data_IF_367302924277
#
_entry.id   IF_367302924277
#
_cell.length_a   1.000
_cell.length_b   1.000
_cell.length_c   1.000
_cell.angle_alpha   90.00
_cell.angle_beta   90.00
_cell.angle_gamma   90.00
#
_symmetry.space_group_name_H-M   'P 1'
#
loop_
_entity.id
_entity.type
_entity.pdbx_description
1 polymer ?
#
# COMPACT_ATOMS: atom_id res chain seq x y z
N UNK A 1 22.97 -3.46 5.00
CA UNK A 1 21.87 -4.65 3.69
C UNK A 1 21.05 -3.81 3.18
N UNK A 2 21.11 -4.24 1.67
CA UNK A 2 19.68 -4.13 1.25
C UNK A 2 18.47 -4.85 1.55
N UNK A 3 17.35 -4.01 1.46
CA UNK A 3 16.12 -5.07 2.26
C UNK A 3 15.92 -6.06 1.52
N UNK A 4 16.25 -7.07 0.52
CA UNK A 4 16.05 -8.17 0.23
C UNK A 4 16.94 -8.68 0.86
N UNK A 5 18.27 -8.45 1.48
CA UNK A 5 19.13 -8.70 2.38
C UNK A 5 18.73 -9.31 3.81
N UNK A 6 18.01 -8.34 4.13
CA UNK A 6 17.07 -8.30 5.33
C UNK A 6 16.50 -9.55 5.43
N UNK A 7 14.95 -9.74 4.52
CA UNK A 7 13.99 -10.90 4.12
C UNK A 7 15.11 -12.11 4.01
N UNK A 8 15.97 -12.53 3.54
CA UNK A 8 16.63 -13.30 2.87
C UNK A 8 17.36 -13.71 4.00
N UNK A 9 18.13 -12.78 4.99
CA UNK A 9 18.71 -13.07 6.35
C UNK A 9 18.15 -13.68 7.18
N UNK A 10 16.18 -13.30 7.63
CA UNK A 10 15.53 -13.95 8.43
C UNK A 10 15.32 -15.11 8.33
N UNK A 11 14.77 -15.36 6.99
CA UNK A 11 13.81 -16.57 6.18
C UNK A 11 15.13 -18.04 6.38
N UNK A 12 16.33 -17.81 6.01
CA UNK A 12 17.80 -18.03 5.99
C UNK A 12 17.56 -18.88 7.57
N UNK A 13 17.53 -17.81 8.84
CA UNK A 13 17.44 -18.16 10.42
C UNK A 13 16.87 -19.37 10.43
N UNK A 14 15.60 -19.69 9.86
CA UNK A 14 14.23 -20.43 10.07
C UNK A 14 14.59 -21.65 8.95
N UNK A 15 15.75 -21.51 8.16
CA UNK A 15 15.73 -22.85 7.17
C UNK A 15 15.00 -22.79 5.91
N UNK A 16 14.58 -21.50 5.50
CA UNK A 16 13.39 -20.97 4.27
C UNK A 16 14.46 -21.06 3.27
N UNK A 17 14.11 -22.21 2.37
CA UNK A 17 15.22 -21.84 0.94
C UNK A 17 14.82 -20.26 0.29
N UNK A 18 16.40 -20.34 -0.32
CA UNK A 18 16.58 -19.15 -1.67
C UNK A 18 15.98 -19.18 -2.35
N UNK A 19 15.08 -20.34 -2.78
CA UNK A 19 14.09 -20.71 -3.95
C UNK A 19 12.91 -19.92 -3.54
N UNK A 20 12.73 -20.89 -2.42
CA UNK A 20 10.90 -19.80 -2.07
C UNK A 20 11.12 -18.19 -1.13
N UNK A 21 12.44 -18.34 -0.79
CA UNK A 21 12.43 -16.41 -0.21
C UNK A 21 12.69 -15.82 -2.24
N UNK A 22 12.94 -15.80 -2.44
CA UNK A 22 13.08 -15.50 -4.08
C UNK A 22 11.94 -15.24 -4.77
N UNK A 23 11.07 -16.38 -4.27
CA UNK A 23 9.55 -16.12 -5.17
C UNK A 23 9.12 -15.58 -4.07
N UNK A 24 9.13 -15.63 -3.15
CA UNK A 24 8.29 -14.97 -1.94
C UNK A 24 8.48 -12.91 -2.22
N UNK A 25 9.68 -13.01 -2.15
CA UNK A 25 10.37 -11.54 -2.04
C UNK A 25 9.74 -11.01 -3.80
N UNK A 26 9.55 -11.35 -4.85
CA UNK A 26 9.22 -11.34 -5.83
C UNK A 26 7.74 -10.68 -5.73
N UNK A 27 6.75 -10.80 -4.84
CA UNK A 27 5.20 -10.82 -4.74
C UNK A 27 5.07 -9.94 -3.35
N UNK A 28 6.49 -9.75 -2.57
CA UNK A 28 5.70 -9.07 -1.10
C UNK A 28 6.36 -7.23 -1.03
N UNK A 29 5.87 -6.76 -0.71
CA UNK A 29 6.19 -5.74 0.00
C UNK A 29 6.10 -5.36 1.35
N UNK A 30 6.82 -4.86 2.45
CA UNK A 30 7.16 -3.83 3.46
C UNK A 30 5.84 -3.30 3.71
N UNK A 31 4.97 -3.64 5.05
CA UNK A 31 3.71 -2.88 5.17
C UNK A 31 3.34 -2.35 6.64
N UNK A 32 2.64 -1.27 6.67
CA UNK A 32 2.45 -1.09 7.73
C UNK A 32 0.70 -0.63 8.51
N UNK A 33 0.47 -1.39 9.07
CA UNK A 33 -0.90 -1.94 9.95
C UNK A 33 -0.79 -0.67 10.88
N UNK A 34 -2.19 -0.09 10.63
CA UNK A 34 -2.80 1.01 11.29
C UNK A 34 -3.98 1.10 11.45
N UNK A 35 -4.40 1.06 12.70
CA UNK A 35 -6.61 1.45 13.29
C UNK A 35 -6.70 2.65 13.33
N UNK A 36 -8.07 3.03 13.09
CA UNK A 36 -8.54 4.03 13.08
C UNK A 36 -9.34 3.85 13.90
N UNK A 37 -9.72 5.05 14.91
CA UNK A 37 -9.76 5.02 16.31
C UNK A 37 -10.51 6.13 16.35
N UNK A 38 -11.72 6.56 17.13
CA UNK A 38 -12.14 7.73 17.77
C UNK A 38 -11.82 8.09 18.23
N UNK A 39 -11.30 9.75 17.72
CA UNK A 39 -10.58 10.55 18.69
C UNK A 39 -10.90 10.40 20.88
N UNK A 40 -11.30 10.22 20.92
CA UNK A 40 -12.01 9.95 22.50
C UNK A 40 -11.57 8.49 23.22
N UNK A 41 -11.08 7.22 22.33
CA UNK A 41 -10.33 5.87 22.29
C UNK A 41 -8.90 6.13 22.16
N UNK A 42 -8.73 7.21 21.82
CA UNK A 42 -6.91 7.15 21.98
C UNK A 42 -6.19 7.59 23.02
N UNK A 43 -5.75 6.37 23.15
CA UNK A 43 -4.68 6.48 24.63
C UNK A 43 -3.82 7.72 24.29
N UNK A 44 -2.42 8.06 25.54
CA UNK A 44 -2.41 9.27 25.65
C UNK A 44 -0.47 8.57 24.98
N UNK A 45 -0.29 7.57 25.10
CA UNK A 45 0.86 6.64 24.37
C UNK A 45 0.37 6.59 23.45
N UNK A 46 -0.76 6.67 22.54
CA UNK A 46 -0.96 5.57 21.25
C UNK A 46 0.44 6.57 19.97
N UNK A 47 0.95 6.13 19.39
CA UNK A 47 1.90 6.42 18.24
C UNK A 47 1.08 6.68 17.26
N UNK A 48 0.28 8.09 16.92
CA UNK A 48 -0.54 8.57 16.06
C UNK A 48 0.59 8.67 14.50
N UNK A 49 -0.31 8.28 13.47
CA UNK A 49 0.56 8.77 11.99
C UNK A 49 -0.29 9.28 11.62
N UNK A 50 -1.47 9.57 11.68
CA UNK A 50 -2.44 10.53 11.10
C UNK A 50 -3.75 10.73 11.35
N UNK A 51 -4.79 11.40 10.53
CA UNK A 51 -6.14 11.52 10.45
C UNK A 51 -6.94 10.58 9.09
N UNK A 52 -8.34 10.16 9.71
CA UNK A 52 -9.12 10.24 8.70
C UNK A 52 -10.24 11.12 8.21
N UNK A 53 -10.58 11.68 7.47
CA UNK A 53 -12.12 12.86 7.28
C UNK A 53 -11.62 13.53 8.41
N UNK A 54 -12.75 14.50 8.05
CA UNK A 54 -12.83 15.57 8.72
C UNK A 54 -12.63 16.76 7.78
N UNK A 55 -12.07 18.19 7.99
CA UNK A 55 -11.77 19.53 7.12
C UNK A 55 -9.92 19.07 6.93
N UNK A 56 -9.19 18.74 5.83
CA UNK A 56 -8.23 18.90 5.38
C UNK A 56 -7.65 19.80 5.81
N UNK A 57 -6.08 19.67 6.42
CA UNK A 57 -5.29 20.55 6.56
C UNK A 57 -4.36 20.83 5.19
N UNK A 58 -4.77 21.78 4.58
CA UNK A 58 -3.85 21.46 2.85
C UNK A 58 -2.62 22.91 2.91
N UNK A 59 -1.83 22.89 1.99
CA UNK A 59 -1.16 24.00 1.78
C UNK A 59 -1.94 25.51 0.99
N UNK A 60 -1.45 26.37 1.57
CA UNK A 60 -2.45 27.92 1.92
C UNK A 60 -2.84 28.23 -0.06
N UNK A 61 -2.56 27.63 -0.91
CA UNK A 61 -1.89 27.78 -2.35
C UNK A 61 -2.17 26.92 -3.46
N UNK A 62 -2.61 25.43 -2.66
CA UNK A 62 -3.51 24.56 -3.25
C UNK A 62 -4.90 24.64 -2.61
N UNK A 63 -5.87 24.28 -3.96
CA UNK A 63 -7.49 24.41 -3.87
C UNK A 63 -7.27 23.11 -3.43
N UNK A 64 -8.76 22.78 -2.24
CA UNK A 64 -9.67 21.64 -2.57
C UNK A 64 -10.48 21.38 -3.56
N UNK A 65 -10.13 20.74 -4.31
CA UNK A 65 -10.56 20.24 -5.84
C UNK A 65 -12.19 19.84 -6.01
N UNK A 66 -12.63 20.16 -6.83
CA UNK A 66 -14.42 19.84 -7.16
C UNK A 66 -14.38 18.49 -7.16
N UNK A 67 -15.59 17.58 -7.03
CA UNK A 67 -15.35 16.30 -7.00
C UNK A 67 -14.46 15.04 -6.05
N UNK A 68 -14.11 15.96 -5.33
CA UNK A 68 -13.06 15.36 -4.80
C UNK A 68 -13.30 14.95 -3.27
N UNK A 69 -13.66 13.99 -2.95
CA UNK A 69 -13.21 13.91 -1.20
C UNK A 69 -12.14 13.59 -0.38
N UNK A 70 -12.27 14.14 0.39
CA UNK A 70 -10.90 14.41 1.49
C UNK A 70 -10.72 12.77 1.87
N UNK A 71 -10.00 11.78 2.50
CA UNK A 71 -10.15 10.64 2.78
C UNK A 71 -9.37 11.10 4.06
N UNK A 72 -7.70 10.85 3.78
CA UNK A 72 -6.91 10.72 5.03
C UNK A 72 -5.51 11.87 4.52
N UNK A 73 -5.05 11.79 6.27
CA UNK A 73 -3.49 12.64 5.95
C UNK A 73 -3.00 11.72 6.37
N UNK A 74 -1.60 11.50 6.21
CA UNK A 74 -0.78 10.39 7.00
C UNK A 74 0.53 11.49 6.82
N UNK A 75 0.99 11.57 8.61
CA UNK A 75 2.57 12.47 8.90
C UNK A 75 3.39 11.00 8.38
N UNK A 76 4.54 11.41 7.30
CA UNK A 76 5.37 10.58 6.61
C UNK A 76 6.28 10.39 7.94
N UNK A 77 6.89 11.72 8.87
CA UNK A 77 7.73 11.55 9.98
C UNK A 77 7.52 10.39 10.94
N UNK A 78 5.95 10.06 11.02
CA UNK A 78 5.75 9.50 11.96
C UNK A 78 5.42 8.03 11.83
N UNK A 79 5.50 7.84 10.53
CA UNK A 79 5.52 6.77 10.02
C UNK A 79 6.94 5.48 10.05
N UNK A 80 6.78 4.62 10.56
CA UNK A 80 8.05 3.75 11.31
C UNK A 80 8.84 3.57 9.69
N UNK A 81 10.22 3.15 9.74
CA UNK A 81 10.92 2.74 8.63
C UNK A 81 10.80 1.75 8.30
N UNK A 82 10.40 1.34 7.18
CA UNK A 82 10.47 -0.25 6.63
C UNK A 82 11.45 -0.61 6.02
N UNK A 83 11.45 -2.24 5.67
CA UNK A 83 12.59 -2.67 4.31
C UNK A 83 12.46 -1.88 3.36
N UNK A 84 12.43 -1.47 2.00
CA UNK A 84 12.84 -1.04 0.82
C UNK A 84 12.37 0.53 0.81
N UNK A 85 12.27 1.05 2.22
CA UNK A 85 11.98 2.86 2.20
C UNK A 85 13.12 3.68 1.86
N UNK A 86 13.94 3.23 0.77
CA UNK A 86 14.91 4.06 0.58
C UNK A 86 14.60 5.30 -0.23
N UNK A 87 13.59 5.03 -1.07
CA UNK A 87 13.03 6.28 -1.53
C UNK A 87 11.64 6.87 -1.39
N UNK A 88 11.02 6.64 0.09
CA UNK A 88 9.91 7.14 -0.05
C UNK A 88 10.30 8.37 1.27
N UNK A 89 9.36 9.80 0.65
CA UNK A 89 9.05 10.77 1.54
C UNK A 89 9.51 10.13 2.98
N UNK A 90 10.68 10.43 3.71
CA UNK A 90 10.21 10.32 5.33
C UNK A 90 9.90 12.08 6.64
N UNK A 91 9.37 12.94 5.60
CA UNK A 91 9.20 14.11 6.27
C UNK A 91 7.87 14.46 5.57
N UNK A 92 7.13 15.12 6.09
CA UNK A 92 5.90 16.22 5.28
C UNK A 92 4.52 15.15 4.95
N UNK A 93 3.61 15.79 5.14
CA UNK A 93 2.63 14.99 4.86
C UNK A 93 1.92 14.31 3.80
N UNK A 94 1.35 13.18 3.56
CA UNK A 94 0.69 12.89 2.18
C UNK A 94 -0.94 13.00 2.70
N UNK A 95 -1.52 14.05 1.89
CA UNK A 95 -2.66 13.97 1.70
C UNK A 95 -3.55 13.58 0.70
N UNK A 96 -4.51 12.33 0.86
CA UNK A 96 -5.22 11.59 -0.06
C UNK A 96 -6.83 11.60 -0.07
N UNK A 97 -6.97 12.27 -1.62
CA UNK A 97 -8.31 12.56 -1.86
C UNK A 97 -8.65 11.25 -2.90
N UNK A 98 -10.20 10.93 -2.90
CA UNK A 98 -10.95 10.15 -3.74
C UNK A 98 -12.15 10.97 -4.51
N UNK A 99 -12.14 10.56 -5.77
CA UNK A 99 -13.39 10.93 -6.57
C UNK A 99 -14.53 10.84 -5.64
N UNK A 100 -15.52 11.36 -5.91
CA UNK A 100 -17.15 11.61 -5.28
C UNK A 100 -17.87 10.90 -6.18
N UNK A 101 -17.76 10.58 -7.48
CA UNK A 101 -18.44 10.15 -8.47
C UNK A 101 -17.87 8.41 -8.76
N UNK A 102 -18.69 7.53 -8.63
CA UNK A 102 -18.24 6.37 -9.16
C UNK A 102 -18.17 5.49 -10.33
N UNK A 103 -17.03 6.13 -10.83
CA UNK A 103 -16.61 5.85 -12.23
C UNK A 103 -15.29 5.84 -12.57
N UNK A 104 -14.65 4.59 -13.27
CA UNK A 104 -12.97 4.28 -13.46
C UNK A 104 -12.62 5.73 -14.52
N UNK A 105 -11.59 6.05 -13.54
CA UNK A 105 -10.74 7.75 -14.41
C UNK A 105 -10.23 7.17 -15.47
N UNK A 106 -10.18 7.30 -16.77
CA UNK A 106 -9.38 7.07 -17.54
C UNK A 106 -8.55 8.41 -17.90
N UNK A 107 -9.08 10.11 -17.44
CA UNK A 107 -8.39 10.26 -17.16
C UNK A 107 -8.64 11.85 -16.16
N UNK A 108 -7.83 11.56 -14.91
CA UNK A 108 -8.55 12.47 -13.54
C UNK A 108 -7.80 13.42 -12.83
N UNK A 109 -8.04 13.90 -11.95
CA UNK A 109 -7.78 14.81 -11.40
C UNK A 109 -6.38 14.47 -9.91
N UNK A 110 -5.40 14.94 -9.19
CA UNK A 110 -4.86 14.49 -8.55
C UNK A 110 -5.21 13.90 -7.18
N UNK A 111 -5.26 12.79 -7.19
CA UNK A 111 -5.89 11.65 -5.82
C UNK A 111 -4.62 11.98 -4.52
N UNK A 112 -3.95 12.39 -4.63
CA UNK A 112 -2.75 12.73 -3.63
C UNK A 112 -2.20 14.23 -3.28
N UNK A 113 -1.63 14.74 -2.92
CA UNK A 113 -1.24 15.83 -2.62
C UNK A 113 0.50 15.73 -1.62
N UNK A 114 1.25 15.40 -1.94
CA UNK A 114 2.91 15.48 -0.86
C UNK A 114 2.57 16.97 -0.32
N UNK A 115 2.91 17.21 0.64
CA UNK A 115 3.17 18.40 1.62
C UNK A 115 4.51 18.35 1.96
N UNK A 116 5.66 18.79 1.57
CA UNK A 116 6.86 19.27 2.28
C UNK A 116 6.75 19.43 3.12
N UNK A 117 8.12 19.06 4.47
CA UNK A 117 8.03 19.78 6.18
C UNK A 117 8.44 21.33 5.45
N UNK A 118 7.41 22.29 6.39
CA UNK A 118 7.73 23.67 6.36
C UNK A 118 6.46 24.20 5.78
N UNK A 119 5.85 23.95 4.75
CA UNK A 119 4.90 24.71 3.74
C UNK A 119 3.97 24.91 5.00
N UNK A 120 3.54 26.49 4.61
CA UNK A 120 2.32 26.82 5.57
C UNK A 120 1.34 26.16 5.13
N UNK A 121 -0.06 25.48 6.07
CA UNK A 121 -1.01 24.90 5.91
C UNK A 121 -2.07 25.09 6.82
N UNK A 122 -2.96 25.30 6.38
CA UNK A 122 -4.57 25.54 6.93
C UNK A 122 -5.86 25.00 6.61
N UNK A 123 -6.31 24.97 7.76
CA UNK A 123 -8.21 23.75 7.63
C UNK A 123 -8.84 24.63 6.19
N UNK A 124 -9.13 23.84 5.12
CA UNK A 124 -9.87 24.21 3.84
C UNK A 124 -11.68 23.89 3.89
N UNK A 125 -12.01 24.60 4.24
CA UNK A 125 -13.91 24.37 3.75
C UNK A 125 -13.73 23.20 2.40
N UNK A 126 -15.04 22.59 2.35
CA UNK A 126 -15.49 21.78 1.17
C UNK A 126 -15.46 22.83 -0.30
N UNK A 127 -15.08 22.44 -1.54
CA UNK A 127 -15.37 23.81 -2.55
C UNK A 127 -16.97 23.65 -2.76
N UNK A 128 -17.50 22.49 -2.56
CA UNK A 128 -18.95 22.84 -3.00
C UNK A 128 -20.07 23.65 -2.02
N UNK A 129 -19.04 23.88 -0.95
CA UNK A 129 -19.67 24.41 0.36
C UNK A 129 -20.89 23.78 1.37
N UNK A 130 -21.59 24.17 1.96
CA UNK A 130 -22.23 23.38 3.26
C UNK A 130 -23.59 22.96 2.04
N UNK A 131 -23.17 23.05 0.49
CA UNK A 131 -24.64 22.49 0.18
C UNK A 131 -25.17 21.00 0.64
N UNK A 132 -26.57 21.04 1.04
CA UNK A 132 -27.11 20.16 1.55
C UNK A 132 -26.89 18.75 0.56
N UNK A 133 -26.04 17.59 0.93
CA UNK A 133 -26.04 16.54 0.48
C UNK A 133 -24.05 15.56 0.36
N UNK A 134 -23.60 16.82 0.59
CA UNK A 134 -21.76 16.30 0.78
C UNK A 134 -21.44 16.42 2.30
N UNK A 135 -21.53 14.25 3.00
CA UNK A 135 -21.33 14.33 4.25
C UNK A 135 -19.51 14.26 4.17
N UNK A 136 -19.16 15.08 4.82
CA UNK A 136 -17.81 14.61 5.01
C UNK A 136 -17.48 13.58 6.05
N UNK A 137 -16.21 12.85 5.59
CA UNK A 137 -15.90 11.83 6.21
C UNK A 137 -15.71 11.93 7.87
N UNK A 138 -16.19 11.09 8.80
CA UNK A 138 -15.87 11.24 9.99
C UNK A 138 -14.26 11.38 10.24
N UNK A 139 -13.93 12.25 11.32
CA UNK A 139 -13.09 12.20 11.84
C UNK A 139 -12.65 11.26 12.75
N UNK A 140 -11.35 10.44 12.24
CA UNK A 140 -10.94 9.19 13.34
C UNK A 140 -9.75 9.61 12.96
N UNK A 141 -8.89 8.72 14.06
CA UNK A 141 -7.47 9.23 14.48
C UNK A 141 -6.80 7.95 13.78
N UNK A 142 -5.28 8.00 13.20
CA UNK A 142 -4.66 6.77 12.55
C UNK A 142 -3.99 6.03 13.35
N UNK A 143 -3.99 5.17 14.19
CA UNK A 143 -2.86 4.94 15.14
C UNK A 143 -2.17 3.53 14.80
N UNK A 144 -0.68 3.75 14.62
CA UNK A 144 0.02 2.32 14.64
C UNK A 144 -0.43 1.55 15.65
N UNK A 145 -0.17 0.05 14.87
CA UNK A 145 -0.56 -1.01 15.38
C UNK A 145 0.97 -1.70 15.26
N UNK A 146 1.58 -1.72 14.36
CA UNK A 146 2.17 -3.00 14.42
C UNK A 146 3.49 -2.40 13.32
N UNK A 147 4.99 -2.24 13.78
CA UNK A 147 5.70 -1.37 12.59
C UNK A 147 6.01 -1.97 11.88
N UNK A 148 6.00 -3.69 11.91
CA UNK A 148 7.15 -4.55 11.36
C UNK A 148 6.55 -5.92 10.67
N UNK A 149 5.42 -4.84 9.82
CA UNK A 149 4.47 -6.18 9.36
C UNK A 149 5.22 -6.65 7.64
N UNK A 150 5.28 -7.62 7.00
CA UNK A 150 5.19 -8.00 5.45
C UNK A 150 3.63 -8.35 5.26
N UNK A 151 3.30 -7.31 4.05
CA UNK A 151 2.65 -7.06 3.20
C UNK A 151 2.53 -8.40 2.24
N UNK A 152 2.48 -9.73 1.69
CA UNK A 152 2.65 -10.17 1.02
C UNK A 152 1.35 -10.17 -0.34
N UNK A 153 1.65 -9.57 -1.33
CA UNK A 153 0.88 -9.88 -2.34
C UNK A 153 0.35 -11.43 -2.52
N UNK A 154 -0.98 -11.89 -2.69
CA UNK A 154 -1.59 -13.06 -2.87
C UNK A 154 -1.52 -13.37 -1.89
N UNK A 155 -1.10 -13.30 -0.26
CA UNK A 155 -1.36 -14.26 0.74
C UNK A 155 -2.69 -14.05 1.73
N UNK A 156 -2.84 -15.56 1.45
CA UNK A 156 -4.11 -15.79 2.22
C UNK A 156 -4.37 -15.23 3.66
N UNK A 157 -5.46 -15.19 3.70
CA UNK A 157 -5.82 -14.77 5.11
C UNK A 157 -6.08 -15.57 5.63
N UNK A 158 -6.46 -15.30 7.29
CA UNK A 158 -6.04 -16.91 8.16
C UNK A 158 -7.65 -17.25 8.17
N UNK A 159 -8.73 -16.56 7.47
CA UNK A 159 -10.60 -16.90 7.23
C UNK A 159 -10.62 -17.87 6.17
N UNK A 160 -9.94 -17.43 5.20
CA UNK A 160 -9.84 -17.84 3.54
C UNK A 160 -9.22 -19.01 3.27
N UNK A 161 -9.86 -20.24 3.10
CA UNK A 161 -8.80 -20.97 2.53
C UNK A 161 -8.18 -20.67 1.08
N UNK A 162 -6.92 -20.95 0.84
CA UNK A 162 -6.45 -20.57 -0.61
C UNK A 162 -7.07 -20.09 -1.54
N UNK A 163 -8.10 -18.94 -2.34
CA UNK A 163 -9.00 -19.05 -3.33
C UNK A 163 -7.80 -18.15 -4.36
N UNK A 164 -6.77 -18.22 -4.14
CA UNK A 164 -5.77 -17.00 -5.10
C UNK A 164 -4.54 -17.99 -5.40
N UNK A 165 -3.99 -19.19 -5.12
CA UNK A 165 -2.87 -19.47 -5.01
C UNK A 165 -3.40 -20.96 -6.39
N UNK A 166 -4.02 -21.25 -6.69
CA UNK A 166 -4.60 -22.37 -7.95
C UNK A 166 -3.69 -22.38 -8.97
N UNK A 167 -3.24 -20.65 -9.45
CA UNK A 167 -2.60 -20.47 -10.55
C UNK A 167 -1.35 -20.51 -10.45
N UNK A 168 -0.86 -20.52 -9.45
CA UNK A 168 1.01 -20.82 -9.10
C UNK A 168 1.33 -21.18 -8.25
N UNK A 169 1.30 -22.91 -8.19
CA UNK A 169 1.35 -23.84 -7.34
C UNK A 169 2.92 -23.72 -6.55
N UNK A 170 4.01 -22.95 -7.31
CA UNK A 170 5.51 -22.67 -7.03
C UNK A 170 5.14 -21.68 -5.79
N UNK A 171 4.99 -20.28 -5.86
CA UNK A 171 4.83 -19.50 -5.07
C UNK A 171 3.57 -19.84 -4.00
N UNK A 172 2.45 -20.30 -4.11
CA UNK A 172 1.70 -21.63 -3.13
C UNK A 172 2.70 -22.25 -2.00
N UNK A 173 3.57 -23.07 -2.48
CA UNK A 173 4.59 -23.73 -2.14
C UNK A 173 5.59 -23.00 -1.15
N UNK A 174 6.11 -22.10 -2.08
CA UNK A 174 7.13 -21.31 -1.11
C UNK A 174 6.58 -20.73 0.27
N UNK A 175 5.08 -20.16 -0.13
CA UNK A 175 4.55 -19.36 0.77
C UNK A 175 4.25 -20.44 1.98
N UNK A 176 3.77 -21.59 2.17
CA UNK A 176 3.89 -22.55 2.81
C UNK A 176 4.84 -23.18 3.20
N UNK A 177 5.81 -23.28 3.00
CA UNK A 177 6.89 -23.10 3.11
C UNK A 177 7.55 -22.31 4.47
N UNK A 178 7.45 -21.00 4.00
CA UNK A 178 7.79 -20.16 5.06
C UNK A 178 6.82 -20.04 5.99
N UNK A 179 5.35 -20.41 6.13
CA UNK A 179 4.65 -19.90 7.02
C UNK A 179 4.92 -21.11 8.18
N UNK A 180 5.34 -22.26 8.19
CA UNK A 180 5.69 -23.94 8.79
C UNK A 180 6.94 -23.77 8.80
N UNK A 181 7.68 -22.90 8.91
CA UNK A 181 9.40 -22.46 9.28
C UNK A 181 9.53 -21.20 10.12
N UNK A 182 8.60 -20.03 9.89
CA UNK A 182 8.94 -18.93 10.18
C UNK A 182 7.49 -18.71 11.53
N UNK A 183 7.71 -18.78 12.81
CA UNK A 183 7.06 -18.89 13.71
C UNK A 183 6.27 -17.26 13.71
N UNK A 184 6.52 -15.76 13.24
CA UNK A 184 6.64 -14.54 13.22
C UNK A 184 5.50 -14.15 11.75
N UNK A 185 5.72 -15.42 10.67
CA UNK A 185 5.07 -15.00 9.16
C UNK A 185 3.90 -14.44 9.57
N UNK A 186 4.20 -13.23 8.33
CA UNK A 186 3.32 -12.48 8.43
C UNK A 186 1.63 -12.99 7.84
N UNK A 187 0.92 -11.83 8.75
CA UNK A 187 -0.52 -12.37 8.64
C UNK A 187 -1.11 -10.93 7.91
N UNK A 188 -1.99 -11.38 6.47
CA UNK A 188 -2.81 -10.82 6.41
C UNK A 188 -4.05 -10.01 7.01
N UNK A 189 -3.78 -8.74 7.83
CA UNK A 189 -4.79 -8.48 8.76
C UNK A 189 -6.16 -7.58 8.15
N UNK A 190 -6.80 -8.55 7.80
CA UNK A 190 -8.50 -7.42 6.84
C UNK A 190 -9.24 -7.29 8.00
N UNK A 191 -10.03 -6.21 7.93
CA UNK A 191 -11.28 -5.65 8.91
C UNK A 191 -11.45 -4.28 8.73
N UNK A 192 -12.99 -4.27 9.10
CA UNK A 192 -13.45 -2.55 8.55
C UNK A 192 -12.98 -1.57 8.94
N UNK A 193 -11.32 -1.62 9.80
CA UNK A 193 -10.90 -0.51 10.80
C UNK A 193 -9.46 -0.45 10.10
N UNK A 194 -8.89 -0.96 9.10
CA UNK A 194 -7.55 -1.56 9.09
C UNK A 194 -7.20 -0.33 7.76
N UNK A 195 -5.77 0.35 7.94
CA UNK A 195 -5.38 1.24 7.04
C UNK A 195 -4.14 0.32 6.89
N UNK A 196 -3.76 0.16 5.55
CA UNK A 196 -2.30 -0.56 5.20
C UNK A 196 -1.56 0.61 4.34
N UNK A 197 -0.23 1.09 4.92
CA UNK A 197 0.48 1.40 4.20
C UNK A 197 1.19 0.74 3.04
N UNK A 198 1.10 0.46 1.87
CA UNK A 198 2.21 -0.77 0.88
C UNK A 198 1.98 -1.97 0.99
N UNK A 199 0.31 -1.86 1.32
CA UNK A 199 -0.60 -2.86 1.41
C UNK A 199 -0.52 -3.96 0.01
N UNK A 200 -1.54 -5.01 0.21
CA UNK A 200 -1.90 -5.82 -1.02
C UNK A 200 -2.88 -4.74 -1.41
N UNK A 201 -3.26 -4.95 -2.64
CA UNK A 201 -4.79 -4.85 -3.06
C UNK A 201 -5.42 -5.86 -2.90
N UNK A 202 -6.78 -5.32 -2.08
CA UNK A 202 -7.66 -5.96 -1.51
C UNK A 202 -8.36 -7.00 -2.45
N UNK A 203 -8.66 -6.73 -3.60
CA UNK A 203 -9.08 -7.66 -4.83
C UNK A 203 -8.23 -8.68 -5.40
N UNK A 204 -8.23 -9.46 -5.37
CA UNK A 204 -6.82 -10.65 -6.01
C UNK A 204 -7.40 -11.22 -7.11
N UNK A 205 -8.59 -10.93 -7.44
CA UNK A 205 -9.16 -11.99 -8.83
C UNK A 205 -8.69 -10.98 -9.59
N UNK A 206 -8.25 -9.64 -9.45
CA UNK A 206 -8.20 -8.99 -11.05
C UNK A 206 -6.35 -8.87 -10.95
N UNK A 207 -5.96 -9.46 -10.27
CA UNK A 207 -4.16 -8.86 -9.68
C UNK A 207 -3.68 -10.28 -10.85
N UNK A 208 -4.24 -11.36 -10.99
CA UNK A 208 -3.43 -12.47 -11.52
C UNK A 208 -3.23 -12.17 -13.50
N UNK A 209 -3.98 -10.93 -13.69
CA UNK A 209 -4.04 -10.00 -14.48
C UNK A 209 -3.40 -9.33 -14.68
N UNK A 210 -3.41 -8.19 -13.71
CA UNK A 210 -2.17 -6.79 -13.48
C UNK A 210 -1.04 -7.00 -13.42
N UNK A 211 -0.28 -7.72 -12.96
CA UNK A 211 1.24 -8.11 -13.54
C UNK A 211 1.34 -8.97 -14.52
N UNK A 212 0.69 -9.38 -15.23
CA UNK A 212 1.04 -10.40 -16.59
C UNK A 212 1.51 -11.71 -16.10
N UNK A 213 1.30 -12.54 -17.45
CA UNK A 213 1.95 -13.81 -17.37
C UNK A 213 3.09 -13.80 -17.51
N UNK A 214 3.69 -12.52 -17.81
CA UNK A 214 5.44 -11.81 -18.53
C UNK A 214 6.40 -11.76 -17.38
N UNK A 215 5.49 -11.42 -15.95
CA UNK A 215 6.02 -11.00 -15.28
C UNK A 215 6.24 -12.45 -13.89
N UNK A 216 5.76 -12.92 -14.24
CA UNK A 216 5.51 -14.29 -13.38
C UNK A 216 6.53 -15.44 -14.15
N UNK A 217 6.46 -15.14 -15.35
CA UNK A 217 7.61 -15.80 -16.03
C UNK A 217 9.09 -15.26 -15.64
N UNK A 218 9.50 -14.08 -15.68
CA UNK A 218 10.48 -13.47 -14.98
C UNK A 218 10.80 -13.57 -13.69
N UNK A 219 9.66 -13.94 -12.78
CA UNK A 219 10.42 -14.54 -11.18
C UNK A 219 10.82 -15.70 -11.45
N UNK A 220 10.67 -16.73 -12.18
CA UNK A 220 11.23 -18.34 -12.02
C UNK A 220 12.56 -18.03 -12.92
N UNK A 221 12.58 -16.95 -13.81
CA UNK A 221 14.34 -16.83 -14.18
C UNK A 221 15.08 -16.27 -13.13
N UNK A 222 14.31 -15.27 -12.41
CA UNK A 222 15.03 -14.67 -11.13
C UNK A 222 15.44 -15.58 -9.97
N UNK A 223 14.87 -16.74 -9.74
CA UNK A 223 15.35 -17.78 -9.02
C UNK A 223 16.30 -18.16 -9.34
N UNK A 224 16.33 -18.58 -11.03
CA UNK A 224 18.09 -19.76 -11.13
C UNK A 224 18.77 -18.79 -10.98
N UNK A 225 18.58 -17.31 -11.57
CA UNK A 225 19.63 -16.52 -11.40
C UNK A 225 20.14 -15.99 -10.60
N UNK A 226 19.74 -16.00 -9.46
CA UNK A 226 20.19 -14.91 -7.68
C UNK A 226 20.47 -16.43 -7.08
N UNK A 227 20.48 -18.05 -7.73
CA UNK A 227 20.38 -18.68 -6.54
C UNK A 227 22.16 -18.94 -6.26
N UNK A 228 22.80 -18.43 -7.00
CA UNK A 228 24.65 -18.39 -6.83
C UNK A 228 25.07 -16.98 -6.62
N UNK A 229 24.00 -15.93 -6.74
CA UNK A 229 24.27 -14.68 -6.74
C UNK A 229 22.87 -13.69 -6.76
N UNK A 230 22.61 -13.85 -5.00
CA UNK A 230 21.12 -13.02 -4.62
C UNK A 230 21.30 -11.78 -4.63
N UNK A 231 22.62 -10.97 -3.96
CA UNK A 231 22.80 -9.47 -4.46
C UNK A 231 22.26 -9.37 -5.62
N UNK A 232 22.24 -9.56 -6.57
CA UNK A 232 21.27 -9.59 -7.81
C UNK A 232 19.58 -9.44 -8.00
N UNK A 233 19.25 -9.73 -6.82
CA UNK A 233 17.97 -9.66 -6.58
C UNK A 233 16.88 -8.22 -6.72
N UNK A 234 17.44 -7.62 -6.48
CA UNK A 234 17.25 -6.12 -6.28
C UNK A 234 17.07 -5.49 -7.42
N UNK A 235 18.19 -5.62 -8.21
CA UNK A 235 18.76 -5.06 -9.72
C UNK A 235 17.53 -5.95 -11.15
N UNK A 236 17.26 -7.06 -10.31
CA UNK A 236 16.81 -7.52 -11.91
C UNK A 236 14.97 -7.76 -11.39
N UNK A 237 14.71 -7.64 -9.85
CA UNK A 237 13.14 -6.57 -9.57
C UNK A 237 12.77 -5.67 -9.96
N UNK A 238 13.36 -4.76 -9.73
CA UNK A 238 13.75 -3.52 -10.27
C UNK A 238 13.13 -3.38 -11.63
N UNK A 239 14.19 -4.25 -12.66
CA UNK A 239 14.29 -3.68 -13.69
C UNK A 239 12.61 -4.50 -14.37
N UNK A 240 12.31 -6.04 -13.88
CA UNK A 240 11.41 -6.67 -14.56
C UNK A 240 10.22 -5.68 -13.86
N UNK A 241 10.13 -5.11 -13.16
CA UNK A 241 8.86 -3.98 -12.75
C UNK A 241 8.57 -2.74 -13.32
N UNK A 242 9.70 -1.88 -13.40
CA UNK A 242 10.22 -1.34 -14.68
C UNK A 242 9.68 -1.42 -16.20
N UNK A 243 10.04 -2.13 -16.41
CA UNK A 243 9.33 -3.26 -17.58
C UNK A 243 7.84 -3.25 -17.96
N UNK A 244 7.76 -3.99 -16.51
CA UNK A 244 5.86 -4.44 -16.57
C UNK A 244 5.09 -3.11 -16.43
N UNK A 245 5.62 -2.11 -15.67
CA UNK A 245 4.73 -0.56 -15.27
C UNK A 245 5.00 -0.13 -16.66
N UNK A 246 5.65 -0.21 -17.90
CA UNK A 246 5.24 0.23 -18.81
C UNK A 246 4.12 -0.10 -20.26
N UNK A 247 3.97 -1.51 -19.33
CA UNK A 247 2.57 -2.06 -20.02
C UNK A 247 1.38 -1.22 -19.92
N UNK A 248 0.27 -1.06 -21.04
CA UNK A 248 -1.10 -0.41 -20.40
C UNK A 248 -1.80 -1.94 -19.50
N UNK A 249 -2.01 -1.52 -18.25
CA UNK A 249 -2.26 -1.95 -17.25
C UNK A 249 -1.18 -2.47 -16.60
N UNK A 250 0.46 -2.45 -16.63
CA UNK A 250 1.55 -3.17 -15.87
C UNK A 250 1.20 -2.44 -14.25
N UNK A 251 1.89 -2.99 -13.57
CA UNK A 251 1.69 -2.78 -11.80
C UNK A 251 2.07 -1.64 -11.15
N UNK A 252 1.26 -1.19 -10.69
CA UNK A 252 1.77 -0.01 -9.57
C UNK A 252 1.74 -0.75 -8.34
N UNK A 253 2.76 0.10 -7.70
CA UNK A 253 3.00 0.19 -6.23
C UNK A 253 1.55 0.38 -5.29
N UNK A 254 0.55 -0.31 -4.29
CA UNK A 254 -0.19 0.23 -3.54
C UNK A 254 0.65 0.97 -2.61
N UNK A 255 0.39 2.25 -2.76
CA UNK A 255 0.96 3.16 -1.30
C UNK A 255 0.01 2.90 0.24
N UNK A 256 -1.03 3.04 -0.46
CA UNK A 256 -1.97 3.60 0.92
C UNK A 256 -3.41 2.62 0.52
N UNK A 257 -3.93 2.09 1.50
CA UNK A 257 -5.13 1.14 1.38
C UNK A 257 -6.33 1.30 2.25
N UNK A 258 -7.49 1.47 2.50
CA UNK A 258 -8.11 2.12 3.21
C UNK A 258 -9.86 1.17 3.20
N UNK A 259 -9.96 0.09 3.88
CA UNK A 259 -11.56 -0.02 4.23
C UNK A 259 -12.52 1.09 3.96
N UNK A 260 -13.54 0.54 2.96
CA UNK A 260 -14.47 1.58 2.70
C UNK A 260 -15.50 1.87 3.59
N UNK A 261 -15.74 1.06 5.03
CA UNK A 261 -17.02 1.35 6.35
C UNK A 261 -16.25 2.44 7.23
N UNK A 262 -15.19 2.74 5.98
CA UNK A 262 -14.17 4.24 6.87
C UNK A 262 -14.05 5.69 6.09
N UNK A 263 -14.35 4.75 4.48
CA UNK A 263 -14.51 6.10 3.65
C UNK A 263 -15.41 6.51 3.34
N UNK A 264 -17.00 5.16 3.12
CA UNK A 264 -18.25 5.60 2.39
C UNK A 264 -19.46 4.49 3.21
N UNK A 265 -20.34 5.42 3.39
CA UNK A 265 -20.79 4.48 4.45
C UNK A 265 -21.78 3.73 3.96
N UNK A 266 -21.91 3.03 2.84
CA UNK A 266 -22.63 2.37 1.99
C UNK A 266 -22.52 0.78 1.06
N UNK A 267 -21.66 0.33 1.71
CA UNK A 267 -20.87 -0.61 1.13
C UNK A 267 -20.01 -2.11 1.50
N UNK A 268 -19.16 -2.64 0.64
CA UNK A 268 -18.21 -3.84 0.92
C UNK A 268 -16.96 -3.30 0.54
N UNK A 269 -16.47 -2.31 0.16
CA UNK A 269 -15.56 -1.95 -0.84
C UNK A 269 -13.94 -1.05 -0.31
N UNK A 270 -13.32 -1.02 -0.74
CA UNK A 270 -12.18 -0.32 -0.63
C UNK A 270 -11.57 0.82 -1.17
N UNK A 271 -10.43 2.10 -0.95
CA UNK A 271 -9.89 2.60 -2.18
C UNK A 271 -8.87 2.40 -1.76
N UNK A 272 -8.03 2.23 -2.46
CA UNK A 272 -6.32 2.55 -2.56
C UNK A 272 -5.87 2.87 -3.36
N UNK A 273 -4.84 4.10 -3.32
CA UNK A 273 -3.51 5.11 -3.62
C UNK A 273 -2.35 3.88 -4.57
N UNK A 274 -2.54 4.19 -5.82
CA UNK A 274 -1.31 3.70 -6.11
C UNK A 274 -0.33 4.71 -7.14
N UNK A 275 1.18 4.06 -7.10
CA UNK A 275 1.90 4.71 -7.75
C UNK A 275 2.60 4.32 -8.40
N UNK A 276 3.19 4.60 -9.73
CA UNK A 276 4.22 4.07 -10.30
C UNK A 276 5.54 3.50 -9.77
N UNK A 277 6.50 2.34 -9.85
CA UNK A 277 7.70 2.45 -9.21
C UNK A 277 8.63 3.68 -9.55
N UNK A 278 8.89 4.33 -10.63
CA UNK A 278 9.79 5.15 -11.41
C UNK A 278 9.27 6.69 -10.65
N UNK A 279 7.85 6.84 -10.84
CA UNK A 279 7.51 7.93 -10.10
C UNK A 279 7.13 8.14 -8.50
N UNK A 280 7.03 7.23 -7.61
CA UNK A 280 7.70 6.75 -6.49
C UNK A 280 9.19 7.27 -6.51
N UNK A 281 10.04 6.44 -7.00
CA UNK A 281 11.61 6.95 -7.07
C UNK A 281 11.17 8.32 -7.49
N UNK A 282 11.34 9.04 -8.17
CA UNK A 282 11.13 10.52 -8.75
C UNK A 282 10.61 11.20 -7.74
N UNK A 283 9.79 10.98 -7.00
CA UNK A 283 9.15 11.95 -5.99
C UNK A 283 8.01 12.61 -6.66
N UNK A 284 6.79 11.97 -7.70
CA UNK A 284 6.01 12.07 -8.76
C UNK A 284 5.06 12.24 -8.12
N UNK A 285 4.21 12.59 -7.08
CA UNK A 285 3.12 12.15 -6.10
C UNK A 285 1.85 12.37 -6.92
N UNK A 286 2.32 13.45 -7.23
CA UNK A 286 1.13 14.26 -8.43
C UNK A 286 0.43 13.30 -9.40
N UNK A 287 1.04 11.86 -9.79
CA UNK A 287 0.94 10.84 -10.36
C UNK A 287 0.27 9.83 -9.85
N UNK A 288 -0.15 9.59 -8.47
CA UNK A 288 -0.37 9.01 -7.59
C UNK A 288 -1.97 8.62 -7.96
N UNK A 289 -2.96 7.09 -8.62
CA UNK A 289 -4.11 7.27 -8.79
C UNK A 289 -4.82 6.65 -7.73
N UNK A 290 -6.05 6.82 -7.25
CA UNK A 290 -7.18 6.22 -6.87
C UNK A 290 -7.85 4.92 -7.34
N UNK A 291 -8.07 4.18 -6.89
CA UNK A 291 -8.89 2.94 -7.57
C UNK A 291 -9.87 2.46 -6.19
N UNK A 292 -11.17 2.21 -6.35
CA UNK A 292 -12.23 2.04 -5.58
C UNK A 292 -12.47 0.44 -6.39
N UNK A 293 -12.88 -0.47 -5.24
CA UNK A 293 -13.13 -1.86 -5.60
C UNK A 293 -13.95 -2.27 -4.51
N UNK A 294 -14.74 -3.25 -5.31
CA UNK A 294 -16.22 -3.95 -4.33
C UNK A 294 -15.65 -5.14 -4.46
#
# INVERSE_FOLDING_TARGET
>A
MTPSEIFRSHAREYGVSDDAVTRILWNVQPAVHIDSQDPEHVGPDAHVVGYIGGLPTMPEDVPWEEGKQFVASLDLAAVPRQAMDDRVPREGHLLLFADTEYFYPEDGPLSAVHVPPGVPMAERAHPDGAEEGVELLEHRVMVLQDPEVWGILGWPTQEEEPLVLDDDPLLAAAIREYQELVPDAPVVRRGDATVTLRGEKLNPSDDTDAWGEAFRERREEAVIAVRDAPEKFDELHLRALTEASEEEDGPALCLVELAEANVWWTGDGEVTWMIRPDDLYAGRFDRIVSGYFC
#
